data_IF_430462292742
#
_entry.id   IF_430462292742
#
_cell.length_a   1.000
_cell.length_b   1.000
_cell.length_c   1.000
_cell.angle_alpha   90.00
_cell.angle_beta   90.00
_cell.angle_gamma   90.00
#
_symmetry.space_group_name_H-M   'P 1'
#
loop_
_entity.id
_entity.type
_entity.pdbx_description
1 polymer ?
#
# COMPACT_ATOMS: atom_id res chain seq x y z
N UNK A 1 0.16 2.61 -5.95
CA UNK A 1 1.23 1.60 -6.18
C UNK A 1 1.04 0.82 -4.73
N UNK A 2 1.30 -0.71 -4.59
CA UNK A 2 0.63 -1.39 -3.67
C UNK A 2 1.92 -1.64 -2.65
N UNK A 3 2.24 -1.99 -1.34
CA UNK A 3 2.83 -2.44 -0.33
C UNK A 3 2.40 -3.90 -0.37
N UNK A 4 3.05 -4.92 -1.57
CA UNK A 4 3.29 -6.26 -1.56
C UNK A 4 4.06 -7.01 -0.28
N UNK A 5 5.29 -6.64 -0.01
CA UNK A 5 6.12 -7.26 1.27
C UNK A 5 6.79 -6.39 1.62
N UNK A 6 6.76 -6.82 2.83
CA UNK A 6 7.62 -5.46 3.56
C UNK A 6 8.58 -7.06 5.11
N UNK A 7 9.60 -6.32 4.75
CA UNK A 7 10.62 -7.44 5.45
C UNK A 7 11.78 -6.79 6.34
N UNK A 8 12.95 -7.27 7.25
CA UNK A 8 13.69 -6.60 7.73
C UNK A 8 14.93 -7.46 7.26
N UNK A 9 16.05 -6.71 7.81
CA UNK A 9 17.60 -7.17 7.72
C UNK A 9 18.00 -7.19 6.18
N UNK A 10 18.52 -8.01 5.56
CA UNK A 10 19.23 -7.92 4.07
C UNK A 10 18.21 -7.94 3.17
N UNK A 11 18.63 -7.41 2.25
CA UNK A 11 17.70 -7.16 0.39
C UNK A 11 17.75 -8.15 0.00
N UNK A 12 18.61 -8.92 -1.07
CA UNK A 12 18.56 -9.89 -1.84
C UNK A 12 20.03 -10.60 -1.73
N UNK A 13 19.68 -11.84 -2.17
CA UNK A 13 20.82 -12.73 -2.34
C UNK A 13 20.53 -13.33 -4.09
N UNK A 14 21.26 -12.51 -4.82
CA UNK A 14 20.99 -12.74 -6.59
C UNK A 14 21.93 -14.19 -6.89
N UNK A 15 22.28 -14.96 -6.16
CA UNK A 15 22.99 -16.14 -6.45
C UNK A 15 22.31 -17.40 -7.51
N UNK A 16 21.08 -17.13 -7.21
CA UNK A 16 19.69 -18.16 -7.80
C UNK A 16 19.65 -18.24 -9.79
N UNK A 17 20.29 -16.52 -9.75
CA UNK A 17 20.17 -15.89 -11.25
C UNK A 17 21.96 -15.86 -11.81
N UNK A 18 22.72 -16.70 -10.91
CA UNK A 18 24.07 -16.62 -11.56
C UNK A 18 24.36 -17.78 -12.79
N UNK A 19 23.38 -18.73 -12.10
CA UNK A 19 23.31 -20.25 -13.11
C UNK A 19 22.39 -20.63 -13.98
N UNK A 20 21.62 -19.29 -14.12
CA UNK A 20 20.68 -19.81 -14.98
C UNK A 20 19.80 -18.38 -15.02
N UNK A 21 18.95 -18.52 -16.00
CA UNK A 21 17.53 -17.68 -16.41
C UNK A 21 16.50 -18.22 -16.22
N UNK A 22 15.55 -17.28 -16.15
CA UNK A 22 14.22 -17.51 -15.58
C UNK A 22 13.70 -18.40 -14.57
N UNK A 23 14.39 -18.19 -13.00
CA UNK A 23 14.08 -19.48 -12.12
C UNK A 23 13.56 -18.69 -11.32
N UNK A 24 12.41 -17.66 -11.94
CA UNK A 24 10.93 -17.34 -11.11
C UNK A 24 11.81 -15.38 -9.81
N UNK A 25 11.07 -15.46 -9.05
CA UNK A 25 11.55 -14.45 -8.57
C UNK A 25 12.45 -14.72 -6.82
N UNK A 26 12.53 -13.80 -7.26
CA UNK A 26 13.79 -13.64 -5.99
C UNK A 26 13.38 -13.26 -4.44
N UNK A 27 13.07 -14.36 -3.47
CA UNK A 27 12.47 -13.75 -2.41
C UNK A 27 13.61 -13.17 -1.47
N UNK A 28 12.98 -12.05 -0.54
CA UNK A 28 13.73 -11.10 0.27
C UNK A 28 15.21 -12.18 0.80
N UNK A 29 15.85 -11.63 1.25
CA UNK A 29 17.58 -12.61 1.68
C UNK A 29 17.19 -11.79 3.22
N UNK A 30 16.19 -11.19 3.76
CA UNK A 30 15.88 -10.76 4.99
C UNK A 30 15.17 -11.73 5.93
N UNK A 31 15.05 -11.35 6.83
CA UNK A 31 13.86 -11.98 8.04
C UNK A 31 12.14 -11.25 8.20
N UNK A 32 11.40 -11.39 8.82
CA UNK A 32 10.51 -11.39 9.63
C UNK A 32 9.37 -10.70 8.17
N UNK A 33 9.26 -11.60 7.15
CA UNK A 33 9.12 -11.35 5.76
C UNK A 33 7.40 -11.20 5.57
N UNK A 34 6.74 -10.19 5.41
CA UNK A 34 5.11 -9.89 5.42
C UNK A 34 4.74 -9.87 4.18
N UNK A 35 3.76 -10.84 3.45
CA UNK A 35 2.81 -10.49 2.49
C UNK A 35 1.68 -9.85 2.92
N UNK A 36 1.54 -9.08 2.48
CA UNK A 36 0.45 -7.37 3.14
C UNK A 36 -0.49 -7.90 2.05
N UNK A 37 -0.41 -7.21 0.66
CA UNK A 37 -1.36 -7.17 -0.22
C UNK A 37 -0.72 -8.35 -1.61
N UNK A 38 -1.48 -8.48 -2.45
CA UNK A 38 -1.44 -8.54 -3.72
C UNK A 38 -2.33 -7.92 -5.09
N UNK A 39 -1.86 -7.41 -5.91
CA UNK A 39 -3.03 -6.81 -6.82
C UNK A 39 -3.25 -5.46 -7.08
N UNK A 40 -4.36 -5.13 -7.29
CA UNK A 40 -4.53 -3.25 -7.31
C UNK A 40 -4.69 -2.68 -6.46
N UNK A 41 -3.82 -1.93 -5.33
CA UNK A 41 -4.28 -1.47 -4.27
C UNK A 41 -5.34 -0.35 -4.34
N UNK A 42 -5.83 0.32 -5.34
CA UNK A 42 -6.83 0.86 -5.67
C UNK A 42 -8.35 0.17 -6.34
N UNK A 43 -9.54 0.69 -6.00
CA UNK A 43 -10.89 0.14 -6.84
C UNK A 43 -11.76 1.02 -6.50
N UNK A 44 -12.72 1.29 -7.52
CA UNK A 44 -14.25 2.09 -6.99
C UNK A 44 -15.03 1.20 -7.10
N UNK A 45 -15.79 0.83 -5.68
CA UNK A 45 -16.67 0.28 -5.28
C UNK A 45 -17.95 0.68 -5.15
N UNK A 46 -18.79 0.29 -5.91
CA UNK A 46 -20.43 0.97 -5.83
C UNK A 46 -20.69 0.59 -4.16
N UNK A 47 -20.44 -0.73 -3.47
CA UNK A 47 -20.96 -1.26 -2.08
C UNK A 47 -19.48 -2.04 -1.48
N UNK A 48 -20.09 -2.23 -0.48
CA UNK A 48 -19.54 -3.11 0.44
C UNK A 48 -19.08 -5.02 -0.13
N UNK A 49 -19.45 -5.29 -0.91
CA UNK A 49 -19.78 -6.43 -1.51
C UNK A 49 -19.52 -6.58 -3.09
N UNK A 50 -19.33 -5.46 -3.78
CA UNK A 50 -18.56 -5.32 -5.51
C UNK A 50 -16.96 -5.62 -4.73
N UNK A 51 -16.70 -6.89 -5.90
CA UNK A 51 -15.84 -7.83 -5.52
C UNK A 51 -14.41 -6.99 -5.95
N UNK A 52 -13.40 -7.12 -5.60
CA UNK A 52 -12.17 -6.30 -5.66
C UNK A 52 -11.04 -6.72 -6.99
N UNK A 53 -11.07 -5.98 -7.66
CA UNK A 53 -10.87 -6.09 -9.30
C UNK A 53 -9.06 -6.77 -9.28
N UNK A 54 -9.20 -8.31 -10.34
CA UNK A 54 -8.35 -8.51 -10.23
C UNK A 54 -6.67 -8.26 -10.88
N UNK A 55 -7.50 -6.99 -11.72
CA UNK A 55 -6.45 -6.27 -12.38
C UNK A 55 -6.98 -5.06 -12.37
N UNK A 56 -6.21 -3.98 -13.00
CA UNK A 56 -6.83 -1.95 -13.03
C UNK A 56 -7.12 -2.18 -14.33
N UNK A 57 -8.82 -2.19 -14.39
CA UNK A 57 -10.08 -2.39 -15.11
C UNK A 57 -9.95 -0.96 -16.18
N UNK A 58 -10.52 -0.56 -17.71
CA UNK A 58 -10.17 0.31 -18.16
C UNK A 58 -10.88 1.73 -17.85
N UNK A 59 -12.07 0.95 -16.08
CA UNK A 59 -12.35 2.32 -15.99
C UNK A 59 -11.09 3.11 -14.41
N UNK A 60 -10.20 2.52 -14.57
CA UNK A 60 -8.79 2.94 -13.10
C UNK A 60 -7.83 2.86 -14.13
N UNK A 61 -8.01 3.15 -15.26
CA UNK A 61 -6.52 3.46 -16.27
C UNK A 61 -5.13 3.84 -15.10
N UNK A 62 -4.38 2.94 -15.01
CA UNK A 62 -3.11 3.03 -13.80
C UNK A 62 -2.16 3.20 -15.05
N UNK A 63 -1.23 3.90 -14.64
CA UNK A 63 -0.16 4.38 -15.04
C UNK A 63 0.83 4.83 -14.39
N UNK A 64 2.31 4.05 -14.44
CA UNK A 64 3.34 4.79 -13.80
C UNK A 64 4.06 5.35 -14.89
N UNK A 65 4.00 6.66 -13.85
CA UNK A 65 4.77 7.89 -14.47
C UNK A 65 6.31 7.71 -14.26
N UNK A 66 6.59 7.54 -13.09
CA UNK A 66 8.02 7.80 -12.21
C UNK A 66 8.44 7.77 -11.49
N UNK A 67 8.99 8.30 -10.91
CA UNK A 67 10.01 8.31 -9.41
C UNK A 67 11.16 9.57 -9.32
N UNK A 68 11.29 10.12 -8.17
CA UNK A 68 12.20 10.92 -7.86
C UNK A 68 13.10 10.50 -6.44
N UNK A 69 14.02 11.04 -6.31
CA UNK A 69 14.70 10.59 -4.86
C UNK A 69 14.58 12.12 -4.45
N UNK A 70 14.49 12.18 -2.81
CA UNK A 70 14.78 13.30 -2.03
C UNK A 70 15.75 13.85 -1.78
N UNK A 71 16.52 14.40 -0.88
CA UNK A 71 17.94 14.95 -0.67
C UNK A 71 18.53 13.54 0.39
N UNK A 72 17.71 12.96 1.26
CA UNK A 72 18.27 11.62 1.54
C UNK A 72 17.94 10.49 1.07
N UNK A 73 18.00 10.34 -0.60
CA UNK A 73 18.01 9.31 -1.17
C UNK A 73 16.72 8.00 -1.04
N UNK A 74 15.64 9.01 -0.27
CA UNK A 74 14.13 8.32 -0.45
C UNK A 74 13.26 8.61 -1.67
N UNK A 75 12.51 7.60 -1.88
CA UNK A 75 11.90 7.80 -3.64
C UNK A 75 10.90 8.46 -3.06
N UNK A 76 10.20 9.00 -4.19
CA UNK A 76 8.28 9.45 -4.56
C UNK A 76 8.32 8.71 -5.63
N UNK A 77 6.98 8.02 -5.97
CA UNK A 77 7.11 7.03 -6.85
C UNK A 77 5.14 7.75 -6.78
N UNK A 78 5.54 8.47 -8.55
CA UNK A 78 4.41 8.90 -9.13
C UNK A 78 3.69 8.00 -10.24
N UNK A 79 2.46 7.74 -10.14
CA UNK A 79 1.05 7.30 -11.07
C UNK A 79 0.07 8.06 -11.06
N UNK A 80 -0.67 7.70 -12.25
CA UNK A 80 -2.21 8.07 -12.38
C UNK A 80 -2.84 7.13 -12.54
N UNK A 81 -3.92 7.90 -12.12
CA UNK A 81 -5.25 6.91 -12.29
C UNK A 81 -6.72 7.18 -12.00
N UNK A 82 -7.32 6.79 -13.19
CA UNK A 82 -8.34 7.39 -13.68
C UNK A 82 -8.13 9.21 -13.44
N UNK A 83 -7.44 9.48 -14.27
CA UNK A 83 -6.72 10.93 -14.29
C UNK A 83 -6.69 11.92 -13.03
N UNK A 84 -6.80 10.79 -11.62
CA UNK A 84 -5.83 11.79 -10.41
C UNK A 84 -4.33 11.25 -10.99
N UNK A 85 -3.91 12.47 -10.11
CA UNK A 85 -2.23 12.13 -9.69
C UNK A 85 -2.22 11.47 -8.19
N UNK A 86 -1.45 10.88 -8.26
CA UNK A 86 -0.89 10.30 -7.04
C UNK A 86 0.43 10.19 -7.04
N UNK A 87 0.87 10.57 -5.78
CA UNK A 87 2.55 10.42 -5.41
C UNK A 87 2.61 9.95 -4.29
N UNK A 88 3.16 8.61 -4.19
CA UNK A 88 3.19 7.62 -2.75
C UNK A 88 5.07 7.96 -2.48
N UNK A 89 5.00 8.25 -0.74
CA UNK A 89 6.10 8.45 -0.20
C UNK A 89 6.36 7.21 1.00
N UNK A 90 7.00 6.57 0.67
CA UNK A 90 7.57 5.38 1.50
C UNK A 90 9.17 6.09 2.20
N UNK A 91 8.89 5.67 3.46
CA UNK A 91 10.17 6.32 4.33
C UNK A 91 9.94 5.14 5.31
N UNK A 92 11.35 4.40 5.22
CA UNK A 92 12.10 4.06 6.55
C UNK A 92 11.79 4.56 8.06
N UNK A 93 10.78 3.96 8.93
CA UNK A 93 11.09 4.31 10.48
C UNK A 93 11.90 3.39 11.21
N UNK A 94 12.81 4.36 11.39
CA UNK A 94 14.34 3.62 12.78
C UNK A 94 14.47 4.14 13.41
N UNK A 95 14.37 3.37 14.64
CA UNK A 95 14.81 3.57 16.15
C UNK A 95 15.11 2.07 16.29
N UNK A 96 15.95 2.78 17.93
CA UNK A 96 16.67 2.12 18.51
C UNK A 96 15.97 0.06 18.40
N UNK A 97 15.20 0.04 18.94
CA UNK A 97 13.93 -0.74 18.72
C UNK A 97 12.81 -0.73 17.89
N UNK A 98 12.51 0.25 17.45
CA UNK A 98 10.95 0.09 16.12
C UNK A 98 12.09 0.94 14.72
N UNK A 99 11.22 -0.83 13.85
CA UNK A 99 11.45 -0.74 12.41
C UNK A 99 9.70 -0.69 11.98
N UNK A 100 10.03 0.35 10.78
CA UNK A 100 8.51 0.36 9.93
C UNK A 100 8.91 0.74 9.04
N UNK A 101 7.95 0.81 8.63
CA UNK A 101 7.55 2.16 6.87
C UNK A 101 6.49 3.16 7.06
N UNK A 102 6.40 4.24 7.05
CA UNK A 102 5.72 5.30 7.01
C UNK A 102 5.40 5.20 5.34
N UNK A 103 4.22 5.56 5.02
CA UNK A 103 3.64 6.09 3.52
C UNK A 103 2.50 6.96 3.77
N UNK A 104 3.33 8.26 2.75
CA UNK A 104 2.23 9.41 2.85
C UNK A 104 1.75 9.08 1.42
N UNK A 105 0.76 9.06 0.86
CA UNK A 105 -0.04 9.02 -0.70
C UNK A 105 -1.00 10.29 -0.56
N UNK A 106 -0.48 11.29 -1.52
CA UNK A 106 -1.12 12.45 -1.96
C UNK A 106 -1.47 12.06 -3.20
N UNK A 107 -3.16 12.21 -3.12
CA UNK A 107 -3.91 12.34 -4.32
C UNK A 107 -4.36 13.68 -4.96
N UNK A 108 -4.26 13.95 -5.69
CA UNK A 108 -4.08 15.37 -6.33
C UNK A 108 -5.63 15.57 -7.14
N UNK A 109 -6.55 15.93 -7.07
CA UNK A 109 -7.91 16.22 -7.45
C UNK A 109 -8.59 16.82 -8.74
N UNK A 110 -7.53 17.42 -9.78
CA UNK A 110 -7.62 18.46 -10.80
C UNK A 110 -9.58 18.31 -11.17
N UNK A 111 -10.10 17.15 -11.06
CA UNK A 111 -11.33 17.34 -11.77
C UNK A 111 -12.61 16.67 -11.23
N UNK A 112 -13.11 15.80 -11.29
CA UNK A 112 -14.38 15.20 -11.01
C UNK A 112 -14.02 14.40 -9.50
N UNK A 113 -14.69 14.51 -8.30
CA UNK A 113 -14.48 13.90 -7.16
C UNK A 113 -15.05 12.58 -7.05
N UNK A 114 -14.26 11.66 -7.20
CA UNK A 114 -14.39 10.02 -7.29
C UNK A 114 -15.20 9.53 -5.85
N UNK A 115 -16.96 9.26 -5.93
CA UNK A 115 -16.90 9.32 -4.44
C UNK A 115 -17.04 8.01 -3.68
N UNK A 116 -16.37 6.58 -4.72
CA UNK A 116 -16.35 5.26 -4.58
C UNK A 116 -15.13 4.75 -4.63
N UNK A 117 -14.01 5.75 -4.23
CA UNK A 117 -12.57 5.14 -4.19
C UNK A 117 -12.27 4.47 -3.27
N UNK A 118 -11.63 3.87 -3.01
CA UNK A 118 -11.02 2.98 -1.76
C UNK A 118 -9.46 2.50 -2.13
N UNK A 119 -8.69 2.70 -0.78
CA UNK A 119 -8.03 1.48 -0.63
C UNK A 119 -7.85 0.09 -0.18
N UNK A 120 -7.14 -0.67 -0.64
CA UNK A 120 -7.07 -1.96 0.08
C UNK A 120 -6.03 -2.14 0.25
N UNK A 121 -5.43 -1.89 1.78
CA UNK A 121 -4.34 -2.06 2.35
C UNK A 121 -3.58 -3.38 2.76
N UNK A 122 -4.89 -4.34 3.26
CA UNK A 122 -4.07 -5.81 2.98
C UNK A 122 -5.00 -6.83 2.37
N UNK A 123 -4.62 -7.66 2.05
CA UNK A 123 -5.17 -8.64 1.72
C UNK A 123 -4.68 -9.95 1.85
N UNK A 124 -5.30 -11.66 1.67
CA UNK A 124 -4.50 -12.87 2.18
C UNK A 124 -3.52 -12.94 3.14
N UNK A 125 -3.83 -12.12 4.16
CA UNK A 125 -2.92 -12.03 5.15
C UNK A 125 -4.14 -12.08 6.76
N UNK A 126 -4.23 -12.61 7.82
CA UNK A 126 -5.15 -12.40 8.50
C UNK A 126 -5.22 -10.74 9.22
N UNK A 127 -6.24 -10.25 9.16
CA UNK A 127 -6.44 -8.74 9.82
C UNK A 127 -7.25 -8.87 11.08
N UNK A 128 -6.57 -8.44 11.98
CA UNK A 128 -7.15 -8.46 13.68
C UNK A 128 -7.41 -6.83 14.50
N UNK A 129 -8.64 -6.57 14.01
CA UNK A 129 -8.72 -4.83 14.31
C UNK A 129 -8.12 -4.51 15.98
N UNK A 130 -7.20 -3.74 16.04
CA UNK A 130 -6.87 -2.98 17.46
C UNK A 130 -7.56 -1.72 18.27
N UNK A 131 -8.01 -1.74 17.49
CA UNK A 131 -9.13 -0.44 17.89
C UNK A 131 -8.18 0.98 17.03
N UNK A 132 -8.88 2.15 17.45
CA UNK A 132 -8.32 3.45 16.62
C UNK A 132 -7.31 3.45 15.57
N UNK A 133 -7.97 2.49 14.59
CA UNK A 133 -7.61 2.57 13.33
C UNK A 133 -6.09 1.77 12.73
N UNK A 134 -5.99 1.02 13.66
CA UNK A 134 -4.88 0.19 14.04
C UNK A 134 -5.54 -1.51 14.00
N UNK A 135 -4.67 -2.00 12.75
CA UNK A 135 -4.69 -3.51 12.28
C UNK A 135 -3.43 -4.18 12.94
N UNK A 136 -3.84 -5.44 13.41
CA UNK A 136 -2.51 -6.66 13.09
C UNK A 136 -2.49 -7.00 11.71
N UNK A 137 -1.51 -7.53 11.17
CA UNK A 137 -1.46 -7.75 10.27
C UNK A 137 -0.65 -9.53 10.15
N UNK A 138 -1.22 -10.62 10.44
CA UNK A 138 -0.77 -11.90 10.75
C UNK A 138 0.10 -11.86 11.79
N UNK A 139 0.25 -11.23 13.04
CA UNK A 139 0.88 -11.04 14.28
C UNK A 139 2.22 -10.56 13.99
N UNK A 140 2.69 -9.98 13.26
CA UNK A 140 3.80 -9.39 12.82
C UNK A 140 3.96 -8.23 12.64
N UNK A 141 3.07 -7.64 12.05
CA UNK A 141 3.41 -6.04 11.35
C UNK A 141 1.81 -5.64 11.82
N UNK A 142 1.84 -4.27 12.89
CA UNK A 142 0.83 -3.40 12.91
C UNK A 142 0.53 -2.37 12.10
N UNK A 143 -0.54 -2.53 11.11
CA UNK A 143 -0.51 -1.22 10.45
C UNK A 143 -1.89 -0.09 11.27
N UNK A 144 -1.03 1.14 10.82
CA UNK A 144 -1.84 2.51 11.75
C UNK A 144 -1.84 3.18 10.48
N UNK A 145 -3.84 3.42 10.43
CA UNK A 145 -3.84 4.50 9.17
C UNK A 145 -4.72 5.56 9.77
N UNK A 146 -3.59 6.67 9.17
CA UNK A 146 -3.65 8.13 9.85
C UNK A 146 -4.90 9.08 9.33
N UNK A 147 -5.12 9.91 10.31
CA UNK A 147 -6.26 11.23 9.52
C UNK A 147 -5.99 11.63 8.61
N UNK A 148 -7.06 11.92 7.59
CA UNK A 148 -6.42 12.74 6.42
C UNK A 148 -7.81 12.30 5.54
N UNK A 149 -7.89 12.01 4.33
CA UNK A 149 -9.10 11.36 3.33
C UNK A 149 -9.50 10.08 3.50
N UNK A 150 -8.83 9.30 5.19
CA UNK A 150 -9.33 7.84 5.14
C UNK A 150 -10.32 8.42 6.09
N UNK A 151 -11.95 7.43 5.38
CA UNK A 151 -12.47 7.18 6.32
C UNK A 151 -12.91 5.94 7.15
N UNK A 152 -13.96 5.70 8.08
CA UNK A 152 -13.67 4.50 8.61
C UNK A 152 -13.30 3.08 8.06
N UNK A 153 -11.78 2.74 8.08
CA UNK A 153 -11.35 1.45 7.34
C UNK A 153 -12.40 -0.20 7.83
N UNK A 154 -12.34 -1.23 7.14
CA UNK A 154 -13.08 -1.83 7.68
C UNK A 154 -12.58 -3.32 7.14
N UNK A 155 -12.67 -4.77 7.54
CA UNK A 155 -12.37 -6.04 6.85
C UNK A 155 -13.65 -6.55 6.50
N UNK A 156 -13.72 -6.91 5.67
CA UNK A 156 -14.72 -8.31 4.72
C UNK A 156 -13.56 -9.46 4.55
N UNK A 157 -15.03 -10.22 3.64
CA UNK A 157 -14.15 -11.82 3.46
C UNK A 157 -13.22 -12.43 3.90
N UNK A 158 -13.60 -12.41 5.60
CA UNK A 158 -11.95 -12.72 6.35
C UNK A 158 -10.57 -12.35 5.40
N UNK A 159 -10.12 -11.05 5.46
CA UNK A 159 -8.99 -10.74 5.43
C UNK A 159 -8.33 -9.46 4.68
N UNK A 160 -9.61 -9.29 4.11
CA UNK A 160 -9.36 -7.85 3.06
C UNK A 160 -9.84 -6.65 3.72
N UNK A 161 -8.74 -6.03 3.88
CA UNK A 161 -8.52 -4.66 4.84
C UNK A 161 -8.85 -3.37 3.53
N UNK A 162 -10.06 -2.59 3.95
CA UNK A 162 -10.35 -1.80 2.47
C UNK A 162 -10.42 -0.20 3.64
N UNK A 163 -9.98 0.25 2.65
CA UNK A 163 -9.46 1.99 3.45
C UNK A 163 -10.65 3.01 2.35
N UNK A 164 -12.14 3.38 2.22
CA UNK A 164 -12.59 4.12 1.69
C UNK A 164 -12.03 5.62 2.04
N UNK A 165 -12.16 6.47 0.50
CA UNK A 165 -10.94 7.23 0.86
C UNK A 165 -12.46 8.67 0.40
N UNK A 166 -12.51 9.43 1.74
CA UNK A 166 -12.97 10.93 0.81
C UNK A 166 -12.29 12.04 0.36
N UNK A 167 -12.32 11.98 -0.69
CA UNK A 167 -11.76 13.02 -1.40
C UNK A 167 -12.30 14.23 -1.52
N UNK A 168 -11.29 15.82 -2.17
CA UNK A 168 -12.29 16.64 -2.03
C UNK A 168 -11.32 17.08 -3.61
N UNK A 169 -11.60 18.34 -3.66
CA UNK A 169 -10.76 18.89 -5.08
C UNK A 169 -9.50 19.05 -4.32
N UNK A 170 -8.40 19.05 -5.08
CA UNK A 170 -6.96 19.38 -4.84
C UNK A 170 -6.27 18.53 -4.14
N UNK A 171 -5.69 18.55 -3.11
CA UNK A 171 -4.82 17.85 -2.47
C UNK A 171 -5.67 17.06 -1.55
N UNK A 172 -5.69 15.54 -1.40
CA UNK A 172 -5.82 15.06 -0.24
C UNK A 172 -4.50 13.92 0.31
N UNK A 173 -4.46 13.56 1.43
CA UNK A 173 -3.48 12.91 1.52
C UNK A 173 -3.58 11.59 2.45
N UNK A 174 -3.56 10.14 2.45
CA UNK A 174 -3.78 9.06 2.93
C UNK A 174 -2.29 8.64 3.85
N UNK A 175 -2.46 9.03 4.75
CA UNK A 175 -0.82 8.29 5.60
C UNK A 175 -1.38 6.76 6.37
N UNK A 176 -0.19 6.05 6.17
CA UNK A 176 0.07 4.73 6.81
C UNK A 176 1.45 4.97 7.27
N UNK A 177 1.50 3.54 8.35
CA UNK A 177 2.55 2.97 9.22
C UNK A 177 2.14 2.24 9.67
N UNK A 178 3.47 1.08 8.86
CA UNK A 178 3.71 -0.31 9.37
C UNK A 178 4.47 -0.40 10.85
N UNK A 179 4.64 -1.10 11.77
CA UNK A 179 5.67 -1.15 12.58
C UNK A 179 5.10 -2.70 12.79
N UNK A 180 6.69 -3.35 12.80
CA UNK A 180 6.65 -4.77 13.08
C UNK A 180 6.59 -4.62 14.50
N UNK A 181 6.22 -5.71 15.30
CA UNK A 181 5.63 -5.96 16.38
C UNK A 181 7.10 -6.00 17.31
#
# INVERSE_FOLDING_TARGET
MSVDLLWTGLFMDGSRHWTGRGQGNQPPAGQNVVKVNSGPSFALLESQTTAWPGEFGDDLEARFVGYKYNRRQEPAFYFTLAGLKIEDRPQAILGRNRFGLQRAITIEVGGKVPSTLHFRAANGIEVKELGGNRFDLGGQVVLEVGKGTANRPYVRNNNELLIPLQLKRGENILNLRYSWN
#
